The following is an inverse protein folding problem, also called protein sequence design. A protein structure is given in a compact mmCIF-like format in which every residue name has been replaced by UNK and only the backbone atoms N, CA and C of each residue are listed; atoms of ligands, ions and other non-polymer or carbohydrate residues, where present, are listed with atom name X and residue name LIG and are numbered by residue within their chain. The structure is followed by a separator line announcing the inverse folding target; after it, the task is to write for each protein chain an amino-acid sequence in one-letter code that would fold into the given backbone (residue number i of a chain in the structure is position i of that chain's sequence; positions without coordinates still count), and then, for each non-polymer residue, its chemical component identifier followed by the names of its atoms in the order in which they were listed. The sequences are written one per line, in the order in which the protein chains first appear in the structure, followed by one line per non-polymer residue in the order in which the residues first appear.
data_IF_936620007830
#
_entry.id   IF_936620007830
#
_cell.length_a   1.000
_cell.length_b   1.000
_cell.length_c   1.000
_cell.angle_alpha   90.00
_cell.angle_beta   90.00
_cell.angle_gamma   90.00
#
_symmetry.space_group_name_H-M   'P 1'
#
loop_
_entity.id
_entity.type
_entity.pdbx_description
1 polymer ?
#
# COMPACT_ATOMS: atom_id res chain seq x y z
N UNK A 1 41.82 26.25 4.19
CA UNK A 1 40.73 25.63 2.42
C UNK A 1 39.92 25.34 3.53
N UNK A 2 38.78 25.98 2.41
CA UNK A 2 37.04 25.26 2.38
C UNK A 2 36.93 24.02 2.38
N UNK A 3 35.74 24.26 3.02
CA UNK A 3 35.43 22.62 3.06
C UNK A 3 34.80 21.97 1.82
N UNK A 4 34.29 22.96 1.35
CA UNK A 4 34.29 22.36 -0.50
C UNK A 4 34.96 22.32 -1.36
N UNK A 5 36.52 22.89 -1.05
CA UNK A 5 37.19 22.86 -1.66
C UNK A 5 38.40 21.47 -1.72
N UNK A 6 38.26 21.13 -0.22
CA UNK A 6 38.61 19.79 0.82
C UNK A 6 38.14 18.72 -0.13
N UNK A 7 36.51 18.83 -0.27
CA UNK A 7 35.79 17.75 -0.81
C UNK A 7 36.17 17.10 -2.37
N UNK A 8 36.48 18.16 -3.49
CA UNK A 8 36.45 18.29 -4.57
C UNK A 8 38.35 17.59 -4.74
N UNK A 9 39.07 18.15 -3.86
CA UNK A 9 40.63 17.83 -3.99
C UNK A 9 41.03 16.03 -3.57
N UNK A 10 40.32 15.96 -1.97
CA UNK A 10 40.22 14.83 -1.35
C UNK A 10 39.30 13.84 -1.20
N UNK A 11 38.46 13.86 -3.03
CA UNK A 11 37.85 12.77 -3.31
C UNK A 11 37.76 11.38 -3.01
N UNK A 12 39.09 10.78 -4.20
CA UNK A 12 39.55 9.61 -3.68
C UNK A 12 39.79 9.28 -2.09
N UNK A 13 40.34 9.84 -1.66
CA UNK A 13 40.53 9.16 -0.16
C UNK A 13 39.32 9.18 0.60
N UNK A 14 38.64 9.85 0.33
CA UNK A 14 37.31 9.96 1.31
C UNK A 14 36.36 8.65 0.43
N UNK A 15 36.49 8.50 -0.86
CA UNK A 15 35.55 7.14 -1.33
C UNK A 15 36.26 6.14 -1.39
N UNK A 16 37.48 6.27 -0.90
CA UNK A 16 38.49 4.45 -0.56
C UNK A 16 37.65 4.45 1.36
N UNK A 17 37.85 5.35 1.87
CA UNK A 17 37.20 5.39 3.25
C UNK A 17 35.67 4.97 3.14
N UNK A 18 34.74 6.00 2.69
CA UNK A 18 33.66 5.06 2.16
C UNK A 18 33.24 3.45 2.10
N UNK A 19 33.70 3.54 1.00
CA UNK A 19 34.15 1.45 0.61
C UNK A 19 34.29 0.75 1.62
N UNK A 20 35.57 1.37 2.45
CA UNK A 20 35.74 0.83 3.31
C UNK A 20 35.10 0.14 4.52
N UNK A 21 33.81 1.44 5.24
CA UNK A 21 33.53 1.36 6.17
C UNK A 21 31.76 0.79 4.99
N UNK A 22 31.49 0.77 4.20
CA UNK A 22 30.69 0.08 3.67
C UNK A 22 30.77 -1.22 3.23
N UNK A 23 31.78 -1.86 3.09
CA UNK A 23 31.93 -3.19 3.20
C UNK A 23 31.74 -4.21 4.24
N UNK A 24 31.87 -3.10 5.64
CA UNK A 24 31.53 -3.72 6.72
C UNK A 24 30.03 -4.12 7.31
N UNK A 25 29.24 -3.64 6.67
CA UNK A 25 27.95 -3.66 6.14
C UNK A 25 27.43 -4.87 5.70
N UNK A 26 26.98 -5.91 6.47
CA UNK A 26 26.76 -7.49 6.04
C UNK A 26 25.62 -7.42 6.78
N UNK A 27 24.55 -8.40 5.90
CA UNK A 27 24.94 -9.50 5.19
C UNK A 27 25.02 -8.94 3.97
N UNK A 28 24.05 -7.70 3.55
CA UNK A 28 24.00 -6.50 2.51
C UNK A 28 25.26 -6.52 1.13
N UNK A 29 26.40 -5.92 1.78
CA UNK A 29 27.45 -5.77 1.23
C UNK A 29 28.42 -7.00 0.62
N UNK A 30 28.00 -8.43 1.15
CA UNK A 30 28.82 -9.79 0.84
C UNK A 30 28.92 -9.80 -0.35
N UNK A 31 27.83 -9.21 -1.52
CA UNK A 31 27.81 -9.73 -3.01
C UNK A 31 28.34 -8.60 -3.78
N UNK A 32 28.50 -7.22 -3.51
CA UNK A 32 29.18 -5.97 -3.97
C UNK A 32 30.56 -5.84 -4.31
N UNK A 33 30.37 -5.78 -5.11
CA UNK A 33 32.33 -5.19 -6.09
C UNK A 33 32.19 -3.97 -5.46
N UNK A 34 33.74 -3.24 -5.56
CA UNK A 34 33.86 -1.89 -5.00
C UNK A 34 33.41 -0.78 -6.08
N UNK A 35 33.28 -1.35 -7.07
CA UNK A 35 32.70 -0.09 -8.23
C UNK A 35 30.82 -0.22 -6.90
N UNK A 36 30.07 -1.27 -6.81
CA UNK A 36 28.60 -1.17 -6.53
C UNK A 36 28.64 -0.72 -5.24
N UNK A 37 30.21 -0.69 -4.15
CA UNK A 37 30.06 0.40 -3.34
C UNK A 37 30.37 2.04 -2.91
N UNK A 38 30.74 2.44 -4.47
CA UNK A 38 31.35 3.73 -4.39
C UNK A 38 30.41 4.33 -5.78
N UNK A 39 29.56 3.86 -6.19
CA UNK A 39 29.04 4.46 -7.33
C UNK A 39 28.16 4.94 -7.37
N UNK A 40 27.75 5.86 -6.25
CA UNK A 40 27.29 7.17 -6.31
C UNK A 40 27.34 8.12 -5.10
N UNK A 41 28.60 7.51 -4.19
CA UNK A 41 29.15 8.14 -3.43
C UNK A 41 29.98 9.62 -3.58
N UNK A 42 30.55 9.54 -5.39
CA UNK A 42 31.20 10.81 -5.86
C UNK A 42 30.16 11.99 -5.89
N UNK A 43 28.88 11.73 -6.70
CA UNK A 43 28.18 12.69 -7.29
C UNK A 43 27.27 13.29 -5.64
N UNK A 44 27.14 12.30 -4.51
CA UNK A 44 26.50 12.82 -3.59
C UNK A 44 27.71 13.95 -2.91
N UNK A 45 28.67 13.68 -2.68
CA UNK A 45 29.92 14.53 -2.57
C UNK A 45 30.14 16.17 -3.52
N UNK A 46 29.91 15.48 -4.67
CA UNK A 46 30.11 16.70 -5.40
C UNK A 46 28.97 17.44 -5.59
N UNK A 47 27.68 17.18 -5.30
CA UNK A 47 26.70 18.11 -5.12
C UNK A 47 26.58 18.58 -3.92
N UNK A 48 26.83 18.15 -2.38
CA UNK A 48 27.54 18.31 -1.65
C UNK A 48 28.34 19.71 -0.99
N UNK A 49 29.58 19.29 -2.16
CA UNK A 49 30.25 20.66 -2.27
C UNK A 49 29.79 21.45 -3.09
N UNK A 50 29.33 21.36 -4.39
CA UNK A 50 28.61 22.57 -5.15
C UNK A 50 27.67 23.20 -3.93
N UNK A 51 26.99 22.70 -3.35
CA UNK A 51 25.97 23.21 -2.08
C UNK A 51 26.62 24.32 -1.46
N UNK A 52 27.62 23.47 -0.47
CA UNK A 52 28.56 24.38 0.31
C UNK A 52 29.02 26.07 -0.42
N UNK A 53 29.54 25.79 -1.81
CA UNK A 53 30.46 26.67 -2.44
C UNK A 53 29.17 27.87 -3.36
N UNK A 54 27.82 27.53 -2.66
CA UNK A 54 26.41 28.24 -3.39
C UNK A 54 26.11 28.80 -2.09
N UNK A 55 26.08 30.82 -2.69
CA UNK A 55 25.51 31.17 -1.92
C UNK A 55 24.06 31.24 -1.31
N UNK A 56 23.80 31.45 0.26
CA UNK A 56 22.85 31.03 0.63
C UNK A 56 21.89 31.96 1.62
N UNK A 57 20.70 32.56 1.64
CA UNK A 57 20.54 33.37 2.35
C UNK A 57 19.86 32.51 3.97
N UNK A 58 19.62 33.44 4.94
CA UNK A 58 19.29 33.05 6.24
C UNK A 58 17.85 32.26 5.92
N UNK A 59 16.68 32.46 4.81
CA UNK A 59 15.26 32.17 4.78
C UNK A 59 15.80 31.02 3.60
N UNK A 60 16.60 31.02 2.93
CA UNK A 60 16.75 29.82 2.46
C UNK A 60 17.37 28.38 3.39
N UNK A 61 18.43 29.09 4.28
CA UNK A 61 19.08 28.07 5.18
C UNK A 61 17.76 27.78 6.23
N UNK A 62 16.72 28.40 7.00
CA UNK A 62 15.42 28.31 8.04
C UNK A 62 14.79 26.86 6.86
N UNK A 63 14.29 27.24 5.60
CA UNK A 63 13.45 26.52 5.07
C UNK A 63 14.61 24.70 4.43
N UNK A 64 15.46 24.92 4.15
CA UNK A 64 16.42 23.88 4.05
C UNK A 64 16.39 22.96 5.57
N UNK A 65 16.62 23.83 6.94
CA UNK A 65 16.54 23.34 8.18
C UNK A 65 14.77 22.69 8.08
N UNK A 66 14.23 22.96 7.53
CA UNK A 66 12.50 22.34 7.49
C UNK A 66 12.21 21.24 6.65
N UNK A 67 13.39 21.07 5.82
CA UNK A 67 13.55 19.83 4.37
C UNK A 67 12.32 20.48 3.55
N UNK A 68 12.38 21.53 3.66
CA UNK A 68 11.34 22.55 2.26
C UNK A 68 12.20 23.48 1.31
N UNK A 69 13.72 22.64 1.27
CA UNK A 69 14.19 23.37 -0.02
C UNK A 69 13.76 22.79 -1.26
N UNK A 70 14.09 23.76 -1.96
CA UNK A 70 13.45 23.92 -3.74
C UNK A 70 13.96 22.42 -4.36
N UNK A 71 13.40 21.77 -4.98
CA UNK A 71 13.40 20.16 -5.64
C UNK A 71 14.81 20.71 -6.74
N UNK A 72 15.44 20.53 -7.18
CA UNK A 72 16.34 20.71 -8.50
C UNK A 72 15.61 20.20 -9.52
N UNK A 73 15.27 21.87 -10.17
CA UNK A 73 14.63 21.69 -11.58
C UNK A 73 14.59 20.87 -12.93
N UNK A 74 15.40 20.14 -13.07
CA UNK A 74 16.60 19.45 -13.99
C UNK A 74 16.97 18.32 -13.37
N UNK A 75 16.75 17.54 -12.71
CA UNK A 75 17.23 16.47 -12.99
C UNK A 75 15.72 15.19 -12.43
N UNK A 76 16.27 14.12 -12.91
CA UNK A 76 14.90 13.39 -12.79
C UNK A 76 14.83 12.55 -11.84
N UNK A 77 15.97 12.56 -10.89
CA UNK A 77 16.55 12.14 -9.40
C UNK A 77 18.07 12.86 -9.18
N UNK A 78 18.16 13.17 -7.90
CA UNK A 78 18.96 13.24 -7.28
C UNK A 78 20.33 11.85 -7.23
N UNK A 79 21.71 12.59 -6.94
CA UNK A 79 22.47 10.98 -6.59
C UNK A 79 22.37 10.40 -4.98
N UNK A 80 21.45 11.46 -3.87
CA UNK A 80 21.06 10.45 -3.24
C UNK A 80 19.95 9.97 -3.41
N UNK A 81 18.88 10.05 -4.07
CA UNK A 81 17.64 9.27 -4.13
C UNK A 81 18.07 7.91 -5.18
N UNK A 82 19.18 7.70 -6.42
CA UNK A 82 20.01 6.85 -7.03
C UNK A 82 20.73 6.34 -6.12
N UNK A 83 21.20 6.40 -5.19
CA UNK A 83 22.19 5.97 -4.17
C UNK A 83 21.31 4.86 -3.33
N UNK A 84 19.72 5.23 -2.74
CA UNK A 84 19.03 4.73 -2.17
C UNK A 84 18.61 3.64 -2.52
N UNK A 85 17.85 3.70 -4.10
CA UNK A 85 17.18 2.86 -4.99
C UNK A 85 18.54 1.71 -5.29
N UNK A 86 19.43 1.93 -5.24
CA UNK A 86 20.62 0.87 -5.48
C UNK A 86 20.73 -0.02 -4.20
N UNK A 87 20.63 0.72 -2.97
CA UNK A 87 21.08 0.03 -1.36
C UNK A 87 19.70 -0.72 -1.69
N UNK A 88 18.34 0.02 -1.38
CA UNK A 88 17.16 -1.11 -1.36
C UNK A 88 17.19 -2.19 -2.28
N UNK A 89 17.53 -2.62 -3.71
CA UNK A 89 17.50 -3.05 -4.34
C UNK A 89 18.66 -4.15 -4.41
N UNK A 90 19.69 -4.20 -3.04
CA UNK A 90 21.08 -4.73 -2.93
C UNK A 90 20.34 -5.46 -1.58
N UNK A 91 19.35 -5.44 -0.93
CA UNK A 91 19.03 -5.46 0.32
C UNK A 91 19.73 -5.12 1.87
N UNK A 92 20.02 -3.76 1.60
CA UNK A 92 20.41 -2.77 2.82
C UNK A 92 19.57 -2.90 3.23
N UNK A 93 18.93 -2.83 4.62
CA UNK A 93 18.19 -1.88 5.35
C UNK A 93 18.21 -0.13 5.78
N UNK A 94 17.24 0.60 6.27
CA UNK A 94 17.72 1.86 6.45
C UNK A 94 18.43 2.35 7.46
N UNK A 95 18.86 1.55 8.16
CA UNK A 95 19.73 1.63 9.25
C UNK A 95 21.24 1.72 8.94
N UNK A 96 21.58 0.99 7.54
CA UNK A 96 22.47 0.79 7.33
C UNK A 96 23.20 1.93 6.34
N UNK A 97 21.91 1.81 5.50
CA UNK A 97 21.92 3.80 4.42
C UNK A 97 21.78 4.53 5.62
N UNK A 98 22.06 4.88 6.85
CA UNK A 98 21.48 5.84 7.41
C UNK A 98 22.92 5.95 8.28
N UNK A 99 23.65 4.27 8.27
CA UNK A 99 24.84 4.33 8.84
C UNK A 99 26.26 5.11 7.60
N UNK A 100 25.75 4.69 6.12
CA UNK A 100 27.22 4.68 5.69
C UNK A 100 26.99 6.40 5.21
N UNK A 101 25.96 7.35 5.92
CA UNK A 101 25.59 8.98 5.51
C UNK A 101 26.55 9.23 7.07
N UNK A 102 26.45 8.74 8.33
CA UNK A 102 27.07 8.59 9.38
C UNK A 102 28.72 8.69 9.00
N UNK A 103 28.89 7.61 8.82
CA UNK A 103 30.49 7.46 8.38
C UNK A 103 31.08 8.36 7.04
N UNK A 104 30.26 8.83 6.26
CA UNK A 104 30.43 9.82 5.35
C UNK A 104 30.95 11.27 5.81
N UNK A 105 30.09 11.52 6.73
CA UNK A 105 30.03 13.14 8.05
C UNK A 105 31.57 12.77 8.65
N UNK A 106 31.59 11.63 9.13
CA UNK A 106 32.54 11.68 10.52
C UNK A 106 33.86 11.63 9.45
N UNK A 107 34.58 11.33 8.19
CA UNK A 107 34.99 10.64 7.64
C UNK A 107 35.97 11.97 6.45
N UNK A 108 34.73 13.07 5.75
CA UNK A 108 35.27 14.22 5.80
C UNK A 108 35.58 15.17 6.21
N UNK A 109 34.33 15.02 7.75
CA UNK A 109 35.13 16.47 8.83
C UNK A 109 36.44 15.83 9.62
N UNK A 110 36.42 14.95 9.95
CA UNK A 110 37.41 14.15 10.59
C UNK A 110 38.63 14.82 9.27
N UNK A 111 38.99 14.38 8.16
CA UNK A 111 39.90 14.25 7.20
C UNK A 111 40.76 16.10 7.33
N UNK A 112 39.29 16.92 7.21
CA UNK A 112 39.35 18.18 7.01
C UNK A 112 40.07 19.10 8.22
N UNK A 113 39.16 18.31 9.54
CA UNK A 113 39.65 19.24 10.85
C UNK A 113 41.48 19.15 10.59
N UNK A 114 41.92 17.48 10.66
CA UNK A 114 43.05 17.12 10.85
C UNK A 114 43.51 17.58 9.79
N UNK A 115 43.97 17.60 8.69
CA UNK A 115 44.81 18.03 7.43
C UNK A 115 44.70 20.07 7.56
N UNK A 116 43.38 20.62 7.66
CA UNK A 116 43.43 21.88 7.47
C UNK A 116 43.62 23.03 8.41
N UNK A 117 43.11 22.54 9.83
CA UNK A 117 42.92 23.14 10.65
C UNK A 117 41.77 24.37 10.71
N UNK A 118 40.58 24.29 10.33
CA UNK A 118 39.83 25.23 9.86
C UNK A 118 39.88 26.01 10.88
N UNK A 119 39.71 28.00 10.77
CA UNK A 119 39.54 28.73 11.66
C UNK A 119 38.12 29.23 11.62
N UNK A 120 37.45 30.06 12.53
CA UNK A 120 36.20 30.67 12.65
C UNK A 120 35.17 30.74 11.63
N UNK A 121 35.69 31.76 10.42
CA UNK A 121 35.55 31.94 9.36
C UNK A 121 34.54 30.54 8.53
N UNK A 122 35.78 29.62 8.69
CA UNK A 122 35.62 28.13 8.32
C UNK A 122 34.21 27.24 8.64
N UNK A 123 33.74 27.89 9.93
CA UNK A 123 32.93 27.12 10.33
C UNK A 123 31.34 26.77 9.50
N UNK A 124 31.18 28.16 9.20
CA UNK A 124 29.96 28.15 8.65
C UNK A 124 29.89 27.48 7.63
N UNK A 125 30.90 26.61 6.54
CA UNK A 125 30.99 25.14 5.52
C UNK A 125 30.35 23.95 6.54
N UNK A 126 30.82 23.76 7.94
CA UNK A 126 30.71 22.87 8.75
C UNK A 126 28.69 22.21 8.68
N UNK A 127 28.13 23.78 9.05
CA UNK A 127 27.04 23.85 8.67
C UNK A 127 26.72 23.55 7.78
N UNK A 128 26.41 24.21 6.66
CA UNK A 128 26.22 24.15 5.20
C UNK A 128 26.43 22.76 4.91
N UNK A 129 27.80 21.85 5.08
CA UNK A 129 27.91 20.37 4.63
C UNK A 129 27.01 19.33 5.66
N UNK A 130 26.91 19.88 7.03
CA UNK A 130 25.44 19.15 7.47
C UNK A 130 24.02 18.85 6.96
N UNK A 131 23.72 20.66 6.80
CA UNK A 131 22.73 20.81 6.34
C UNK A 131 22.52 19.42 4.88
N UNK A 132 23.58 20.11 3.89
CA UNK A 132 23.37 18.97 2.78
C UNK A 132 23.57 17.39 2.82
N UNK A 133 24.10 17.22 4.31
CA UNK A 133 24.04 15.56 4.17
C UNK A 133 22.42 14.95 5.12
N UNK A 134 21.79 16.14 5.92
CA UNK A 134 20.96 16.01 6.56
C UNK A 134 19.71 16.10 5.50
N UNK A 135 19.80 16.72 4.33
CA UNK A 135 18.93 16.99 3.02
C UNK A 135 18.95 15.85 2.27
N UNK A 136 20.49 14.59 1.83
CA UNK A 136 20.62 14.14 0.90
C UNK A 136 20.39 12.59 1.57
N UNK A 137 20.31 12.92 2.64
CA UNK A 137 20.23 11.68 4.19
C UNK A 137 18.34 11.48 3.89
N UNK A 138 17.58 12.50 4.09
CA UNK A 138 16.20 12.18 3.89
C UNK A 138 15.57 12.19 2.97
N UNK A 139 16.14 12.58 1.31
CA UNK A 139 16.21 12.43 0.09
C UNK A 139 16.24 10.44 -0.07
N UNK A 140 17.49 9.82 0.76
CA UNK A 140 17.71 9.05 0.82
C UNK A 140 16.98 7.69 1.25
N UNK A 141 16.61 8.31 2.45
CA UNK A 141 15.26 7.71 3.21
C UNK A 141 14.12 7.87 3.16
N UNK A 142 13.49 8.81 2.42
CA UNK A 142 12.01 9.26 1.51
C UNK A 142 12.28 7.50 0.02
N UNK A 143 12.93 7.68 -0.26
CA UNK A 143 12.83 6.87 -2.12
C UNK A 143 13.09 5.50 -1.46
N UNK A 144 14.19 4.97 -0.51
CA UNK A 144 14.52 3.92 0.26
C UNK A 144 13.42 3.40 0.09
N UNK A 145 12.41 3.82 1.48
CA UNK A 145 11.36 3.46 1.81
C UNK A 145 10.46 3.29 0.71
N UNK A 146 9.95 4.61 -0.51
CA UNK A 146 9.05 4.08 -1.45
C UNK A 146 9.59 2.55 -2.45
N UNK A 147 10.64 3.06 -2.62
CA UNK A 147 11.29 1.55 -3.25
C UNK A 147 10.95 -0.06 -2.41
N UNK A 148 11.09 0.44 -1.18
CA UNK A 148 10.98 -1.01 -1.01
C UNK A 148 9.43 -1.85 -0.45
N UNK A 149 8.73 -0.34 -0.30
CA UNK A 149 7.36 -0.86 -0.34
C UNK A 149 6.44 -0.86 -1.67
N UNK A 150 7.20 -0.82 -2.52
CA UNK A 150 7.19 -0.85 -4.40
C UNK A 150 7.26 -2.28 -4.99
N UNK A 151 8.61 -2.65 -4.20
CA UNK A 151 9.07 -3.75 -4.39
C UNK A 151 8.58 -4.94 -3.68
N UNK A 152 7.67 -4.78 -2.17
CA UNK A 152 7.12 -5.44 -1.85
C UNK A 152 5.63 -6.02 -2.13
N UNK A 153 5.10 -4.90 -2.27
CA UNK A 153 3.93 -4.84 -3.08
C UNK A 153 3.62 -5.48 -4.50
N UNK A 154 4.98 -5.32 -5.27
CA UNK A 154 4.56 -6.09 -6.21
C UNK A 154 4.73 -7.74 -6.38
N UNK A 155 5.70 -8.03 -5.40
CA UNK A 155 6.06 -9.53 -4.75
C UNK A 155 4.78 -10.03 -4.20
N UNK A 156 3.71 -9.07 -3.85
CA UNK A 156 2.74 -9.97 -3.35
C UNK A 156 1.46 -9.82 -4.33
N UNK A 157 1.70 -9.07 -5.42
CA UNK A 157 1.09 -8.92 -6.61
C UNK A 157 0.99 -10.22 -7.39
N UNK A 158 2.48 -10.38 -7.77
CA UNK A 158 3.20 -11.71 -8.25
C UNK A 158 2.78 -13.15 -7.12
N UNK A 159 2.97 -13.31 -6.41
CA UNK A 159 2.58 -14.07 -5.28
C UNK A 159 1.03 -14.55 -5.66
N UNK A 160 0.60 -13.68 -5.65
CA UNK A 160 -1.24 -13.66 -5.58
C UNK A 160 -1.38 -14.49 -7.26
N UNK A 161 -0.74 -13.54 -8.33
CA UNK A 161 -0.93 -14.24 -9.63
C UNK A 161 -0.49 -15.84 -9.56
N UNK A 162 0.68 -16.40 -8.99
CA UNK A 162 1.30 -17.38 -9.09
C UNK A 162 0.62 -18.46 -8.60
N UNK A 163 -0.24 -18.36 -7.40
CA UNK A 163 -1.01 -18.91 -6.32
C UNK A 163 -2.33 -19.24 -6.93
N UNK A 164 -3.16 -18.80 -7.73
CA UNK A 164 -4.34 -18.48 -8.71
C UNK A 164 -4.18 -20.20 -9.33
N UNK A 165 -3.27 -20.24 -10.14
CA UNK A 165 -3.22 -21.21 -11.45
C UNK A 165 -3.49 -22.66 -10.62
N UNK A 166 -2.40 -23.11 -9.78
CA UNK A 166 -2.40 -24.38 -8.57
C UNK A 166 -3.80 -24.37 -7.68
N UNK A 167 -4.71 -23.19 -7.23
CA UNK A 167 -5.56 -23.37 -6.78
C UNK A 167 -6.70 -23.60 -7.92
N UNK A 168 -6.94 -23.04 -8.88
CA UNK A 168 -7.84 -23.36 -9.54
C UNK A 168 -7.47 -24.64 -10.23
N UNK A 169 -6.56 -24.98 -10.44
CA UNK A 169 -6.32 -26.76 -10.43
C UNK A 169 -7.11 -27.68 -9.39
N UNK A 170 -6.81 -27.12 -8.06
CA UNK A 170 -7.09 -27.92 -7.00
C UNK A 170 -8.40 -28.12 -7.17
N UNK A 171 -9.77 -27.02 -7.42
CA UNK A 171 -10.92 -26.60 -7.58
C UNK A 171 -11.30 -27.64 -8.66
N UNK A 172 -10.72 -27.32 -9.47
CA UNK A 172 -11.25 -28.11 -10.41
C UNK A 172 -11.20 -29.63 -10.63
N UNK A 173 -10.26 -30.19 -9.99
CA UNK A 173 -10.12 -31.42 -9.07
C UNK A 173 -11.14 -32.14 -8.23
N UNK A 174 -10.86 -31.37 -7.62
CA UNK A 174 -12.48 -31.41 -6.32
C UNK A 174 -14.02 -31.14 -7.23
N UNK A 175 -14.38 -30.47 -7.89
CA UNK A 175 -15.36 -30.34 -8.46
C UNK A 175 -15.97 -31.89 -9.48
N UNK A 176 -14.67 -31.93 -10.20
CA UNK A 176 -14.59 -33.60 -11.04
C UNK A 176 -14.88 -34.54 -10.18
N UNK A 177 -14.26 -34.61 -8.92
CA UNK A 177 -14.22 -35.91 -7.71
C UNK A 177 -15.97 -35.68 -7.46
N UNK A 178 -16.52 -34.54 -6.84
CA UNK A 178 -17.82 -34.38 -6.59
C UNK A 178 -18.62 -34.72 -7.72
N UNK A 179 -18.62 -34.19 -9.02
CA UNK A 179 -19.58 -34.66 -9.84
C UNK A 179 -19.49 -36.47 -9.92
N UNK A 180 -18.27 -37.05 -10.45
CA UNK A 180 -18.09 -38.81 -10.24
C UNK A 180 -18.97 -39.42 -9.33
N UNK A 181 -19.65 -38.92 -8.00
CA UNK A 181 -20.39 -38.86 -7.38
C UNK A 181 -19.53 -40.28 -6.11
N UNK A 182 -18.39 -40.49 -6.19
CA UNK A 182 -17.66 -41.86 -5.88
C UNK A 182 -17.70 -41.86 -4.33
N UNK A 183 -19.31 -41.68 -3.78
CA UNK A 183 -19.27 -41.67 -2.75
C UNK A 183 -19.35 -40.61 -1.84
N UNK A 184 -20.43 -40.45 -0.51
CA UNK A 184 -21.10 -39.34 0.17
C UNK A 184 -19.87 -38.71 0.66
N UNK A 185 -18.77 -39.53 1.43
CA UNK A 185 -17.66 -39.01 1.86
C UNK A 185 -16.60 -38.14 0.90
N UNK A 186 -16.75 -38.73 0.00
CA UNK A 186 -15.87 -38.07 -1.09
C UNK A 186 -16.38 -37.22 -1.73
N UNK A 187 -17.76 -37.12 -1.83
CA UNK A 187 -18.10 -35.41 -2.30
C UNK A 187 -18.08 -34.72 -1.82
N UNK A 188 -18.32 -34.69 -0.29
CA UNK A 188 -17.86 -33.98 0.90
C UNK A 188 -17.06 -33.53 1.20
N UNK A 189 -15.65 -34.60 1.04
CA UNK A 189 -14.19 -34.07 1.20
C UNK A 189 -13.99 -32.66 -0.38
N UNK A 190 -14.70 -33.25 -1.02
CA UNK A 190 -14.58 -32.75 -2.57
C UNK A 190 -15.59 -31.30 -2.19
N UNK A 191 -16.28 -30.84 -2.34
CA UNK A 191 -17.25 -29.65 -1.60
C UNK A 191 -16.34 -28.80 -0.57
N UNK A 192 -15.85 -29.52 0.56
CA UNK A 192 -14.57 -28.90 1.39
C UNK A 192 -13.95 -27.89 0.83
N UNK A 193 -13.19 -28.97 -0.13
CA UNK A 193 -11.93 -28.10 -1.28
C UNK A 193 -12.04 -27.26 -1.74
N UNK A 194 -13.50 -27.10 -2.42
CA UNK A 194 -13.97 -26.41 -3.78
C UNK A 194 -14.17 -25.03 -2.60
N UNK A 195 -15.03 -25.22 -1.45
CA UNK A 195 -15.22 -23.75 -0.77
C UNK A 195 -13.59 -23.43 -0.39
N UNK A 196 -12.83 -24.15 -0.08
CA UNK A 196 -11.12 -23.70 0.61
C UNK A 196 -11.15 -22.67 -0.52
N UNK A 197 -10.84 -23.46 -1.53
CA UNK A 197 -10.32 -22.78 -2.48
C UNK A 197 -10.64 -21.86 -3.25
N UNK A 198 -12.17 -21.96 -3.26
CA UNK A 198 -12.47 -20.44 -3.80
C UNK A 198 -12.31 -19.40 -2.60
N UNK A 199 -12.02 -19.83 -1.20
CA UNK A 199 -12.50 -18.67 -0.52
C UNK A 199 -10.89 -18.36 -0.59
N UNK A 200 -9.61 -19.11 -1.01
CA UNK A 200 -8.19 -18.92 -0.77
C UNK A 200 -8.35 -18.08 -2.36
N UNK A 201 -8.93 -18.17 -3.53
CA UNK A 201 -8.80 -17.71 -4.67
C UNK A 201 -9.49 -15.90 -4.50
N UNK A 202 -10.62 -15.48 -3.53
CA UNK A 202 -10.72 -14.37 -2.76
C UNK A 202 -9.75 -13.61 -2.24
N UNK A 203 -9.17 -14.54 -0.88
CA UNK A 203 -8.19 -13.78 -0.58
C UNK A 203 -7.10 -13.35 -1.23
N UNK A 204 -6.48 -14.07 -2.27
CA UNK A 204 -5.05 -13.41 -3.22
C UNK A 204 -5.49 -12.29 -4.26
N UNK A 205 -6.92 -12.49 -4.38
CA UNK A 205 -7.86 -11.35 -5.31
C UNK A 205 -7.57 -9.91 -4.62
N UNK A 206 -8.30 -10.41 -3.29
CA UNK A 206 -7.97 -9.11 -2.60
C UNK A 206 -7.06 -8.58 -2.42
N UNK A 207 -5.53 -9.29 -2.42
CA UNK A 207 -4.32 -9.09 -1.87
C UNK A 207 -3.80 -8.61 -3.19
N UNK A 208 -4.13 -8.99 -4.32
CA UNK A 208 -4.01 -8.44 -5.95
C UNK A 208 -4.24 -6.87 -6.42
N UNK A 209 -5.53 -7.11 -5.74
CA UNK A 209 -6.16 -5.83 -5.66
C UNK A 209 -6.02 -4.40 -5.10
N UNK A 210 -5.43 -4.59 -3.65
CA UNK A 210 -4.36 -4.17 -2.57
C UNK A 210 -3.59 -3.58 -3.08
N UNK A 211 -2.55 -4.81 -3.86
CA UNK A 211 -0.98 -4.29 -4.11
C UNK A 211 -1.34 -3.30 -5.26
N UNK A 212 -1.99 -3.89 -6.08
CA UNK A 212 -2.38 -2.50 -7.11
C UNK A 212 -2.26 -1.23 -6.61
N UNK A 213 -3.08 -1.06 -5.80
CA UNK A 213 -3.78 0.17 -5.21
C UNK A 213 -2.39 0.78 -4.56
N UNK A 214 -2.05 0.20 -3.74
CA UNK A 214 -0.60 0.46 -3.43
C UNK A 214 0.59 1.49 -4.28
N UNK A 215 0.04 0.33 -5.26
CA UNK A 215 1.38 1.10 -6.60
C UNK A 215 0.81 2.55 -7.32
N UNK A 216 -0.15 2.84 -6.85
CA UNK A 216 -1.25 3.88 -7.48
C UNK A 216 -1.71 3.50 -8.56
N UNK A 217 -2.03 2.20 -9.01
CA UNK A 217 -3.13 1.70 -10.42
C UNK A 217 -4.39 1.66 -9.93
N UNK A 218 -4.69 1.77 -9.01
CA UNK A 218 -6.18 1.61 -8.35
C UNK A 218 -6.40 0.06 -8.74
N UNK A 219 -7.72 -0.17 -8.87
CA UNK A 219 -8.76 -1.21 -8.97
C UNK A 219 -9.36 -0.77 -10.48
N UNK A 220 -8.37 -2.00 -11.48
CA UNK A 220 -8.96 -1.83 -12.84
C UNK A 220 -10.41 -1.92 -12.95
N UNK A 221 -11.12 -1.12 -13.44
CA UNK A 221 -12.67 -1.45 -14.18
C UNK A 221 -12.89 -1.24 -15.57
N UNK A 222 -13.94 -2.26 -16.34
CA UNK A 222 -14.33 -1.80 -17.33
C UNK A 222 -15.75 -1.93 -17.66
N UNK A 223 -16.14 -0.50 -17.21
CA UNK A 223 -17.19 -0.29 -17.49
C UNK A 223 -18.30 -0.14 -18.62
N UNK A 224 -19.49 -1.38 -18.72
CA UNK A 224 -20.54 -1.42 -19.91
C UNK A 224 -21.56 -0.93 -19.32
N UNK A 225 -22.45 -0.99 -20.41
CA UNK A 225 -24.13 -0.46 -20.17
C UNK A 225 -24.40 -2.02 -19.40
N UNK A 226 -25.25 -1.54 -18.08
CA UNK A 226 -25.81 -2.61 -17.01
C UNK A 226 -26.69 -2.29 -16.47
N UNK A 227 -27.44 -2.86 -15.88
CA UNK A 227 -28.26 -2.43 -15.28
C UNK A 227 -28.20 -3.23 -13.47
N UNK A 228 -27.68 -2.52 -12.49
CA UNK A 228 -27.10 -2.64 -10.87
C UNK A 228 -28.56 -3.38 -10.26
N UNK A 229 -29.77 -3.52 -10.50
CA UNK A 229 -30.71 -4.24 -10.39
C UNK A 229 -30.41 -5.54 -10.04
N UNK A 230 -30.08 -6.13 -11.33
CA UNK A 230 -29.62 -7.45 -11.88
C UNK A 230 -28.13 -8.15 -10.79
N UNK A 231 -27.25 -7.21 -10.71
CA UNK A 231 -25.84 -7.53 -9.84
C UNK A 231 -26.35 -7.62 -8.16
N UNK A 232 -27.88 -6.78 -7.83
CA UNK A 232 -27.78 -6.67 -6.38
C UNK A 232 -29.30 -7.92 -6.55
N UNK A 233 -29.67 -8.36 -7.42
CA UNK A 233 -30.26 -9.86 -7.15
C UNK A 233 -29.58 -10.95 -6.81
N UNK A 234 -28.45 -10.79 -7.61
CA UNK A 234 -27.71 -12.37 -7.80
C UNK A 234 -26.69 -12.33 -6.29
N UNK A 235 -26.29 -11.26 -6.25
CA UNK A 235 -25.38 -11.62 -4.90
C UNK A 235 -26.28 -11.63 -3.50
N UNK A 236 -27.84 -11.09 -3.99
CA UNK A 236 -28.44 -11.68 -2.92
C UNK A 236 -28.94 -12.85 -2.69
N UNK A 237 -29.29 -13.56 -4.08
CA UNK A 237 -29.81 -14.58 -3.78
C UNK A 237 -28.49 -15.73 -3.83
N UNK A 238 -27.29 -15.50 -4.13
CA UNK A 238 -26.16 -16.04 -3.61
C UNK A 238 -25.82 -16.58 -2.26
N UNK A 239 -26.26 -15.45 -1.48
CA UNK A 239 -26.06 -15.37 0.01
C UNK A 239 -26.94 -15.75 1.09
N UNK A 240 -28.64 -15.58 0.40
CA UNK A 240 -29.54 -16.24 0.49
C UNK A 240 -29.38 -17.82 1.09
N UNK A 241 -28.57 -18.15 -0.30
CA UNK A 241 -28.01 -19.81 -0.16
C UNK A 241 -27.28 -20.07 0.52
N UNK A 242 -26.57 -19.25 1.16
CA UNK A 242 -25.20 -19.43 2.25
C UNK A 242 -25.22 -19.32 2.95
N UNK A 243 -26.55 -18.88 3.63
CA UNK A 243 -27.02 -18.01 4.94
C UNK A 243 -28.57 -18.18 5.13
N UNK A 244 -28.93 -19.38 4.92
CA UNK A 244 -30.59 -19.34 4.82
C UNK A 244 -31.12 -19.24 6.29
N UNK A 245 -30.54 -19.02 7.22
CA UNK A 245 -31.19 -18.47 8.89
C UNK A 245 -30.90 -17.08 8.98
N UNK A 246 -30.61 -16.12 7.84
CA UNK A 246 -30.07 -15.21 7.72
C UNK A 246 -31.29 -14.52 6.53
N UNK A 247 -31.94 -12.96 7.00
CA UNK A 247 -32.86 -12.43 6.59
C UNK A 247 -32.47 -11.27 6.30
N UNK A 248 -32.61 -11.06 4.95
CA UNK A 248 -32.24 -10.08 4.10
C UNK A 248 -33.06 -9.32 2.72
N UNK A 249 -33.43 -8.13 3.21
CA UNK A 249 -34.42 -7.12 3.14
C UNK A 249 -33.81 -6.53 1.60
N UNK A 250 -34.67 -6.65 0.34
CA UNK A 250 -34.32 -5.84 -0.68
C UNK A 250 -35.05 -5.24 -1.11
N UNK A 251 -35.26 -3.74 -1.11
CA UNK A 251 -35.71 -2.72 -1.58
C UNK A 251 -35.18 -1.63 -2.84
N UNK A 252 -35.39 -2.48 -4.19
CA UNK A 252 -34.62 -1.61 -5.59
C UNK A 252 -35.53 -0.29 -6.17
N UNK A 253 -35.25 0.69 -6.44
CA UNK A 253 -36.08 1.80 -6.88
C UNK A 253 -35.71 2.54 -8.08
N UNK A 254 -36.22 3.01 -9.34
CA UNK A 254 -35.31 3.40 -10.62
C UNK A 254 -34.74 2.83 -10.68
N UNK A 255 -34.82 3.17 -12.06
CA UNK A 255 -33.52 2.89 -13.19
C UNK A 255 -32.06 2.64 -12.90
N UNK A 256 -31.90 1.71 -12.74
CA UNK A 256 -30.44 1.24 -12.10
C UNK A 256 -29.39 1.25 -13.19
N UNK A 257 -29.60 1.27 -14.59
CA UNK A 257 -28.86 1.64 -16.02
C UNK A 257 -27.78 2.21 -15.77
N UNK A 258 -26.43 1.94 -15.61
CA UNK A 258 -25.64 2.90 -16.02
C UNK A 258 -24.32 2.25 -16.60
N UNK A 259 -22.86 3.14 -16.40
CA UNK A 259 -22.16 2.34 -16.97
C UNK A 259 -21.23 2.30 -15.76
N UNK A 260 -21.45 0.27 -15.56
CA UNK A 260 -20.96 -0.45 -14.42
C UNK A 260 -19.58 -1.40 -14.85
N UNK A 261 -18.97 -1.56 -14.31
CA UNK A 261 -18.41 -3.13 -14.63
C UNK A 261 -19.31 -3.88 -13.65
N UNK A 262 -19.93 -4.64 -13.79
CA UNK A 262 -20.75 -6.10 -13.03
C UNK A 262 -20.16 -6.53 -12.34
N UNK A 263 -18.98 -7.53 -12.37
CA UNK A 263 -17.68 -7.87 -11.61
C UNK A 263 -17.52 -7.24 -10.55
N UNK A 264 -16.97 -6.14 -10.58
CA UNK A 264 -16.60 -5.36 -9.57
C UNK A 264 -17.51 -4.90 -8.44
N UNK A 265 -18.88 -4.45 -9.49
CA UNK A 265 -20.27 -4.01 -8.23
C UNK A 265 -20.42 -5.57 -7.68
N UNK A 266 -20.23 -6.69 -8.39
CA UNK A 266 -20.65 -7.89 -7.77
C UNK A 266 -19.99 -8.20 -6.38
N UNK A 267 -18.63 -8.04 -6.58
CA UNK A 267 -17.71 -7.84 -5.35
C UNK A 267 -17.58 -6.77 -4.52
N UNK A 268 -18.11 -5.54 -4.70
CA UNK A 268 -18.33 -4.52 -3.83
C UNK A 268 -19.63 -4.52 -3.05
N UNK A 269 -20.85 -5.16 -3.59
CA UNK A 269 -21.68 -5.46 -2.97
C UNK A 269 -21.70 -7.13 -2.01
N UNK A 270 -20.88 -8.23 -2.28
CA UNK A 270 -20.77 -9.03 -1.62
C UNK A 270 -20.12 -8.67 -0.12
N UNK A 271 -18.70 -7.83 -0.46
CA UNK A 271 -18.09 -7.24 0.59
C UNK A 271 -18.74 -6.73 1.40
N UNK A 272 -19.49 -6.03 1.33
CA UNK A 272 -20.86 -4.94 1.82
C UNK A 272 -21.95 -5.71 2.90
N UNK A 273 -21.94 -6.82 2.30
CA UNK A 273 -23.36 -7.77 2.31
C UNK A 273 -22.72 -8.94 3.83
N UNK A 274 -21.79 -9.18 3.03
CA UNK A 274 -20.96 -10.18 4.05
C UNK A 274 -20.82 -9.33 5.70
N UNK A 275 -20.43 -8.27 5.11
CA UNK A 275 -19.76 -7.53 6.60
C UNK A 275 -21.13 -7.37 7.35
N UNK A 276 -21.99 -7.05 6.89
CA UNK A 276 -23.56 -6.22 7.58
C UNK A 276 -24.18 -8.24 8.19
N UNK A 277 -24.02 -9.14 7.47
CA UNK A 277 -23.88 -10.18 7.81
C UNK A 277 -23.16 -10.82 9.12
N UNK A 278 -22.11 -10.29 8.80
CA UNK A 278 -20.84 -11.01 10.32
C UNK A 278 -20.93 -10.31 11.28
N UNK A 279 -20.78 -8.75 10.88
CA UNK A 279 -21.42 -8.04 12.48
C UNK A 279 -22.81 -7.67 12.63
N UNK A 280 -23.57 -8.03 11.90
CA UNK A 280 -25.26 -7.70 11.99
C UNK A 280 -25.38 -8.82 13.81
N UNK A 281 -26.61 -8.27 13.93
CA UNK A 281 -27.35 -9.32 15.12
C UNK A 281 -27.82 -10.22 14.19
N UNK A 282 -28.26 -11.94 15.22
CA UNK A 282 -28.13 -12.70 13.97
C UNK A 282 -30.14 -12.97 13.59
N UNK A 283 -30.46 -12.12 14.42
CA UNK A 283 -31.93 -12.04 14.26
C UNK A 283 -32.53 -10.69 14.15
N UNK A 284 -32.24 -10.15 13.34
CA UNK A 284 -32.71 -8.76 12.37
C UNK A 284 -32.21 -8.73 11.70
N UNK A 285 -32.82 -8.35 10.44
CA UNK A 285 -32.70 -8.48 8.91
C UNK A 285 -31.48 -7.72 8.40
N UNK A 286 -30.67 -7.87 7.71
CA UNK A 286 -29.68 -6.84 6.54
C UNK A 286 -30.84 -6.23 5.96
N UNK A 287 -30.63 -4.95 5.59
CA UNK A 287 -31.17 -3.84 4.78
C UNK A 287 -30.55 -4.26 3.36
N UNK A 288 -30.87 -4.18 2.24
CA UNK A 288 -29.81 -3.45 0.99
C UNK A 288 -30.70 -3.04 0.43
N UNK A 289 -30.73 -1.36 0.12
CA UNK A 289 -31.82 -0.71 -1.03
C UNK A 289 -30.57 -0.07 -1.66
N UNK A 290 -31.08 -0.17 -3.21
CA UNK A 290 -30.72 0.59 -4.42
C UNK A 290 -31.54 1.75 -5.08
N UNK A 291 -31.22 3.06 -5.02
CA UNK A 291 -32.23 3.65 -5.01
C UNK A 291 -31.22 4.58 -6.32
N UNK A 292 -32.53 4.75 -7.62
CA UNK A 292 -32.01 5.44 -8.26
C UNK A 292 -32.34 7.07 -8.47
N UNK A 293 -31.27 8.07 -8.95
CA UNK A 293 -32.01 9.71 -9.04
C UNK A 293 -31.29 9.41 -10.51
N UNK A 294 -31.61 11.23 -10.72
CA UNK A 294 -31.64 11.47 -12.00
C UNK A 294 -29.91 11.28 -12.81
N UNK A 295 -28.91 11.26 -11.79
CA UNK A 295 -27.46 11.50 -12.17
C UNK A 295 -26.91 10.57 -11.44
N UNK A 296 -27.07 9.80 -10.06
CA UNK A 296 -26.33 8.80 -9.31
C UNK A 296 -27.53 7.68 -9.13
N UNK A 297 -27.20 6.74 -8.69
CA UNK A 297 -27.30 5.65 -8.06
C UNK A 297 -26.78 5.28 -6.81
N UNK A 298 -27.71 5.60 -5.61
CA UNK A 298 -27.15 5.47 -4.39
C UNK A 298 -27.80 3.43 -3.66
N UNK A 299 -26.78 2.99 -3.45
CA UNK A 299 -26.53 1.44 -2.70
C UNK A 299 -26.48 1.47 -1.12
N UNK A 300 -27.41 1.49 -0.24
CA UNK A 300 -27.12 1.25 1.20
C UNK A 300 -27.46 0.18 1.76
N UNK A 301 -26.35 -0.26 2.40
CA UNK A 301 -26.44 -1.86 3.08
C UNK A 301 -26.64 -1.44 4.21
N UNK A 302 -27.46 -1.96 5.03
CA UNK A 302 -27.45 -1.80 6.94
C UNK A 302 -28.30 -2.91 7.86
N UNK A 303 -27.43 -2.92 8.94
CA UNK A 303 -27.23 -3.74 9.72
C UNK A 303 -27.48 -3.18 11.22
N UNK A 304 -28.33 -3.71 11.98
CA UNK A 304 -28.54 -3.61 13.33
C UNK A 304 -27.17 -4.39 14.00
N UNK A 305 -26.74 -3.81 14.82
CA UNK A 305 -25.72 -4.45 15.47
C UNK A 305 -25.07 -3.81 16.72
N UNK A 306 -23.79 -4.09 17.54
CA UNK A 306 -23.17 -3.60 18.72
C UNK A 306 -22.84 -1.87 17.41
N UNK A 307 -22.99 -0.52 18.21
CA UNK A 307 -22.10 0.35 17.07
C UNK A 307 -20.81 0.27 17.21
N UNK A 308 -20.38 0.80 16.34
CA UNK A 308 -18.76 1.30 15.67
C UNK A 308 -18.40 2.20 16.49
N UNK A 309 -17.39 1.78 17.12
CA UNK A 309 -17.05 3.39 17.73
C UNK A 309 -15.89 4.43 16.91
N UNK A 310 -16.31 5.68 17.51
CA UNK A 310 -15.95 6.44 16.28
C UNK A 310 -14.78 6.64 15.63
N UNK A 311 -13.71 6.26 16.58
CA UNK A 311 -12.40 5.78 15.96
C UNK A 311 -12.11 5.26 14.85
N UNK A 312 -12.90 4.06 14.79
CA UNK A 312 -13.04 2.84 14.07
C UNK A 312 -13.56 2.66 13.21
N UNK A 313 -14.63 3.65 13.34
CA UNK A 313 -15.73 4.38 12.04
C UNK A 313 -14.79 5.56 10.79
N UNK A 314 -13.91 6.18 11.51
CA UNK A 314 -12.92 7.27 10.57
C UNK A 314 -12.12 6.36 9.90
N UNK A 315 -11.53 4.93 9.94
CA UNK A 315 -10.49 4.34 9.31
C UNK A 315 -11.01 2.87 9.23
N UNK A 316 -12.02 2.80 9.01
CA UNK A 316 -13.26 1.73 8.39
C UNK A 316 -12.63 0.94 7.35
N UNK A 317 -12.10 1.91 6.51
CA UNK A 317 -11.96 1.58 5.40
C UNK A 317 -10.26 1.29 4.59
N UNK A 318 -9.77 2.00 5.88
CA UNK A 318 -8.32 1.54 6.22
C UNK A 318 -7.88 0.21 5.88
N UNK A 319 -6.98 -0.15 4.72
CA UNK A 319 -6.76 -2.01 4.58
C UNK A 319 -6.08 -2.22 6.47
N UNK A 320 -6.54 -3.78 6.05
CA UNK A 320 -5.94 -4.48 7.17
C UNK A 320 -6.89 -4.66 8.16
N UNK A 321 -7.98 -3.49 8.42
CA UNK A 321 -8.73 -3.39 9.62
C UNK A 321 -9.28 -4.65 10.28
N UNK A 322 -8.73 -4.85 11.23
CA UNK A 322 -9.93 -5.90 12.22
C UNK A 322 -11.12 -5.37 13.24
N UNK A 323 -12.06 -5.68 13.27
CA UNK A 323 -13.08 -5.23 14.36
C UNK A 323 -12.66 -5.97 15.08
N UNK A 324 -12.81 -5.46 16.21
CA UNK A 324 -12.11 -6.11 18.00
C UNK A 324 -13.59 -6.54 18.44
N UNK A 325 -14.24 -7.72 17.66
CA UNK A 325 -15.21 -8.26 18.29
C UNK A 325 -15.07 -9.98 18.98
N UNK A 326 -15.59 -9.99 20.21
CA UNK A 326 -14.79 -11.03 21.13
C UNK A 326 -15.15 -12.47 20.54
N UNK A 327 -15.69 -12.47 19.45
CA UNK A 327 -16.17 -13.73 18.44
C UNK A 327 -15.12 -14.54 18.03
N UNK A 328 -13.74 -13.75 17.64
CA UNK A 328 -12.27 -14.44 17.10
C UNK A 328 -11.90 -15.63 17.66
N UNK A 329 -12.61 -16.59 18.21
CA UNK A 329 -12.30 -17.72 19.06
C UNK A 329 -12.57 -18.89 18.31
N UNK A 330 -13.25 -18.87 17.18
CA UNK A 330 -13.43 -19.88 16.01
C UNK A 330 -12.27 -19.52 15.18
N UNK A 331 -11.65 -20.02 14.56
CA UNK A 331 -10.71 -19.62 13.46
C UNK A 331 -11.25 -20.37 12.45
N UNK A 332 -12.76 -19.84 11.98
CA UNK A 332 -13.14 -20.05 10.61
C UNK A 332 -13.84 -19.10 9.64
N UNK A 333 -13.50 -17.91 10.16
CA UNK A 333 -13.43 -16.82 9.40
C UNK A 333 -12.66 -15.55 9.23
N UNK A 334 -11.48 -15.48 8.95
CA UNK A 334 -10.71 -14.55 9.25
C UNK A 334 -10.19 -14.25 7.63
N UNK A 335 -11.02 -13.44 7.18
CA UNK A 335 -10.70 -12.03 6.31
C UNK A 335 -9.67 -11.13 6.63
N UNK A 336 -9.13 -11.12 5.52
CA UNK A 336 -7.76 -10.07 5.72
C UNK A 336 -8.03 -8.50 6.03
N UNK A 337 -9.21 -8.45 6.35
CA UNK A 337 -9.63 -7.10 6.91
C UNK A 337 -9.76 -6.43 5.52
N UNK A 338 -9.70 -6.57 4.39
CA UNK A 338 -9.79 -5.80 2.87
C UNK A 338 -10.71 -5.91 2.73
N UNK A 339 -11.73 -6.41 2.82
CA UNK A 339 -13.54 -6.29 2.41
C UNK A 339 -13.66 -5.40 1.76
N UNK A 340 -14.00 -4.11 2.89
CA UNK A 340 -14.46 -2.87 3.00
C UNK A 340 -13.44 -2.00 2.40
N UNK A 341 -12.25 -1.79 2.44
CA UNK A 341 -11.28 -1.26 1.77
C UNK A 341 -11.18 -1.41 0.11
N UNK A 342 -11.49 -2.84 -0.48
CA UNK A 342 -11.75 -2.91 -1.49
C UNK A 342 -13.06 -2.32 -2.38
N UNK A 343 -14.08 -2.97 -1.27
CA UNK A 343 -15.83 -1.66 -1.86
C UNK A 343 -15.30 -0.67 -1.86
N UNK A 344 -14.47 0.19 -0.55
CA UNK A 344 -14.10 1.92 -1.26
C UNK A 344 -13.90 1.96 -2.53
N UNK A 345 -12.36 1.26 -2.99
CA UNK A 345 -11.34 1.54 -4.03
C UNK A 345 -12.55 1.12 -5.10
N UNK A 346 -13.63 0.25 -5.05
CA UNK A 346 -14.53 0.15 -6.33
C UNK A 346 -14.94 0.96 -6.62
N UNK A 347 -16.04 1.68 -5.45
CA UNK A 347 -16.48 2.60 -5.42
C UNK A 347 -16.02 4.04 -6.37
N UNK A 348 -14.28 4.05 -6.19
CA UNK A 348 -13.48 5.58 -6.08
C UNK A 348 -13.12 5.15 -7.60
N UNK A 349 -12.96 4.10 -7.60
CA UNK A 349 -12.61 3.33 -9.49
C UNK A 349 -13.69 3.52 -10.15
N UNK A 350 -15.23 3.83 -9.82
CA UNK A 350 -16.49 3.82 -10.80
C UNK A 350 -16.79 5.33 -10.43
N UNK A 351 -15.75 6.41 -9.89
CA UNK A 351 -15.89 7.64 -9.62
C UNK A 351 -17.05 8.11 -8.83
N UNK A 352 -17.36 7.03 -7.75
CA UNK A 352 -18.18 7.20 -6.79
C UNK A 352 -17.38 7.40 -5.40
N UNK A 353 -18.30 7.17 -4.41
CA UNK A 353 -17.92 7.52 -2.65
C UNK A 353 -18.46 6.45 -2.41
N UNK A 354 -17.75 5.93 -0.78
CA UNK A 354 -18.55 5.13 0.08
C UNK A 354 -18.27 6.20 1.58
N UNK A 355 -19.34 5.73 1.86
CA UNK A 355 -19.47 6.48 3.37
C UNK A 355 -20.25 5.61 4.47
N UNK A 356 -19.82 5.38 5.67
CA UNK A 356 -20.13 4.66 6.85
C UNK A 356 -21.06 5.48 7.85
N UNK A 357 -22.05 5.16 8.45
CA UNK A 357 -22.59 5.77 9.61
C UNK A 357 -23.14 4.22 10.40
N UNK A 358 -22.70 4.53 12.21
CA UNK A 358 -23.31 3.56 13.03
C UNK A 358 -23.93 4.65 13.98
N UNK A 359 -25.11 4.05 14.75
CA UNK A 359 -25.29 4.40 15.68
C UNK A 359 -25.76 3.40 16.89
N UNK A 360 -26.46 3.38 17.89
CA UNK A 360 -26.83 2.80 18.48
C UNK A 360 -28.43 1.53 18.17
N UNK A 361 -29.05 2.13 16.80
CA UNK A 361 -29.33 1.49 15.93
C UNK A 361 -28.85 0.69 14.81
N UNK A 362 -28.43 1.08 14.63
CA UNK A 362 -27.89 0.13 13.66
C UNK A 362 -26.24 0.72 12.35
N UNK A 363 -25.86 0.16 11.55
CA UNK A 363 -24.36 0.36 10.66
C UNK A 363 -24.94 0.42 9.53
N UNK A 364 -24.60 1.50 8.50
CA UNK A 364 -24.80 1.70 7.24
C UNK A 364 -23.71 1.90 6.74
N UNK A 365 -23.34 1.69 5.41
CA UNK A 365 -22.68 1.40 4.03
C UNK A 365 -23.39 2.12 3.18
N UNK A 366 -23.06 3.50 3.04
CA UNK A 366 -23.66 4.17 1.64
C UNK A 366 -22.99 4.22 0.23
N UNK A 367 -22.87 3.76 -0.75
CA UNK A 367 -22.27 3.67 -1.94
C UNK A 367 -23.48 4.84 -2.69
N UNK A 368 -22.20 5.58 -3.91
CA UNK A 368 -23.17 6.33 -4.40
C UNK A 368 -22.22 6.58 -5.22
N UNK A 369 -22.87 6.11 -7.09
CA UNK A 369 -22.23 6.38 -8.30
C UNK A 369 -22.98 6.86 -9.21
N UNK A 370 -22.32 7.35 -10.08
CA UNK A 370 -22.44 8.31 -11.11
C UNK A 370 -23.01 7.48 -11.96
N UNK A 371 -24.61 7.41 -12.94
CA UNK A 371 -24.78 6.80 -13.77
C UNK A 371 -23.74 6.61 -15.29
N UNK A 372 -23.67 7.88 -15.49
CA UNK A 372 -22.69 7.76 -16.75
C UNK A 372 -21.00 8.53 -16.77
N UNK A 373 -20.57 7.98 -16.49
CA UNK A 373 -18.43 8.71 -15.81
C UNK A 373 -17.59 7.75 -16.54
#
# INVERSE_FOLDING_TARGET
MRLAEFITRNMEPILVQWEAFAATLLPAARTIDSHGLRDHARQILEAIAKDIATPQTREEQREKSLGRAPKPTNASETAAQTHAVLRARRGFDINQLAAEYRALRASVLGMWIDECRPSPPDLDDMIRFNEAIDQALAESVAFFTEQVEQARNLLLGMLGHDMRTPLQTIRLTASYLSALNAGEKVSEAAARLIRSGGRMQSLLDDLCDFSRTQLGLGINVIRRDADLAHVVANVVDELRAAHPDREINVDVRGDLRGNWDDQRMQQLLSNLLTNALKYGTANTPVRASAIASDDEVTIEIGNSGPPVAPDLLERIFDPLQRGTSPSEKSGEDVGLGLGLYIASEIAHAHRGRIDARSDASETVFAVRLPRRA
#
